data_IF_896052639317
#
_entry.id   IF_896052639317
#
_cell.length_a   1.000
_cell.length_b   1.000
_cell.length_c   1.000
_cell.angle_alpha   90.00
_cell.angle_beta   90.00
_cell.angle_gamma   90.00
#
_symmetry.space_group_name_H-M   'P 1'
#
loop_
_entity.id
_entity.type
_entity.pdbx_description
1 polymer ?
#
# COMPACT_ATOMS: atom_id res chain seq x y z
N UNK A 1 35.75 -3.19 49.35
CA UNK A 1 36.78 -1.73 49.87
C UNK A 1 35.90 -0.75 48.64
N UNK A 2 35.96 0.60 49.41
CA UNK A 2 34.82 1.46 48.66
C UNK A 2 33.87 1.28 48.76
N UNK A 3 33.11 2.41 49.62
CA UNK A 3 31.57 2.46 49.63
C UNK A 3 31.42 3.29 49.13
N UNK A 4 29.84 3.73 49.37
CA UNK A 4 28.77 5.11 49.04
C UNK A 4 29.18 5.45 47.50
N UNK A 5 27.82 6.04 46.79
CA UNK A 5 26.81 6.72 47.33
C UNK A 5 25.34 7.05 46.48
N UNK A 6 24.29 7.08 47.10
CA UNK A 6 23.05 6.82 46.52
C UNK A 6 22.97 8.37 46.26
N UNK A 7 22.54 9.20 45.38
CA UNK A 7 22.23 9.87 45.13
C UNK A 7 20.89 10.48 44.41
N UNK A 8 19.81 10.96 44.97
CA UNK A 8 18.43 11.15 43.84
C UNK A 8 19.01 12.69 43.55
N UNK A 9 18.85 13.13 42.30
CA UNK A 9 18.87 14.39 41.65
C UNK A 9 17.17 14.16 40.79
N UNK A 10 16.37 15.21 41.58
CA UNK A 10 15.08 15.76 40.95
C UNK A 10 15.60 17.06 40.15
N UNK A 11 15.42 16.52 38.48
CA UNK A 11 15.64 17.84 37.72
C UNK A 11 14.78 18.61 37.07
N UNK A 12 13.89 19.14 37.97
CA UNK A 12 12.47 19.70 36.70
C UNK A 12 13.34 20.88 35.83
N UNK A 13 13.35 20.56 34.19
CA UNK A 13 13.82 21.34 33.21
C UNK A 13 12.37 21.71 32.31
N UNK A 14 11.99 22.76 32.78
CA UNK A 14 11.05 23.53 31.65
C UNK A 14 11.69 23.96 30.21
N UNK A 15 10.40 23.31 29.50
CA UNK A 15 10.12 23.94 28.28
C UNK A 15 11.29 25.30 27.89
N UNK A 16 11.92 25.11 26.81
CA UNK A 16 12.41 25.85 25.69
C UNK A 16 11.87 25.93 23.98
N UNK A 17 10.69 26.70 24.04
CA UNK A 17 10.36 27.01 22.94
C UNK A 17 11.27 28.08 22.25
N UNK A 18 11.30 27.79 20.32
CA UNK A 18 12.29 28.92 20.03
C UNK A 18 13.57 27.80 19.26
N UNK A 19 13.59 28.18 18.00
CA UNK A 19 13.17 28.55 16.86
C UNK A 19 12.71 27.81 15.60
N UNK A 20 12.10 28.62 14.72
CA UNK A 20 11.45 27.99 13.05
C UNK A 20 12.77 28.20 12.40
N UNK A 21 12.92 26.92 11.31
CA UNK A 21 13.65 26.86 10.54
C UNK A 21 12.82 27.67 9.20
N UNK A 22 13.45 28.76 9.04
CA UNK A 22 12.94 29.69 7.93
C UNK A 22 13.17 28.97 6.83
N UNK A 23 12.37 28.13 5.66
CA UNK A 23 13.01 28.38 4.66
C UNK A 23 12.67 29.35 3.71
N UNK A 24 13.23 29.76 3.08
CA UNK A 24 12.64 30.91 1.94
C UNK A 24 12.47 30.45 0.95
N UNK A 25 10.78 30.96 0.59
CA UNK A 25 10.53 30.51 -0.32
C UNK A 25 11.20 31.55 -1.32
N UNK A 26 11.80 30.81 -2.57
CA UNK A 26 12.54 31.33 -3.86
C UNK A 26 11.21 31.07 -4.60
N UNK A 27 10.84 32.77 -4.84
CA UNK A 27 9.90 32.49 -6.03
C UNK A 27 10.34 32.62 -7.07
N UNK A 28 9.84 31.62 -7.99
CA UNK A 28 10.40 31.18 -9.23
C UNK A 28 9.33 31.74 -10.19
N UNK A 29 9.14 33.16 -10.88
CA UNK A 29 8.55 34.27 -11.85
C UNK A 29 9.35 33.93 -12.85
N UNK A 30 8.97 33.42 -14.19
CA UNK A 30 9.08 33.76 -15.27
C UNK A 30 10.57 33.45 -15.88
N UNK A 31 10.19 33.73 -17.57
CA UNK A 31 11.12 33.60 -18.66
C UNK A 31 11.01 32.18 -19.10
N UNK A 32 10.81 31.71 -19.95
CA UNK A 32 10.41 32.45 -21.93
C UNK A 32 10.41 31.30 -22.62
N UNK A 33 9.12 31.28 -23.32
CA UNK A 33 8.89 31.03 -24.56
C UNK A 33 10.48 30.76 -25.50
N UNK A 34 10.32 29.64 -25.66
CA UNK A 34 10.98 28.63 -27.24
C UNK A 34 10.38 28.25 -28.02
N UNK A 35 9.75 29.21 -29.27
CA UNK A 35 9.62 28.55 -30.35
C UNK A 35 10.46 27.08 -30.80
N UNK A 36 9.51 25.80 -31.20
CA UNK A 36 10.64 24.86 -31.77
C UNK A 36 9.92 24.74 -33.54
N UNK A 37 10.61 25.25 -34.33
CA UNK A 37 9.91 24.84 -35.63
C UNK A 37 9.25 23.77 -35.89
N UNK A 38 8.69 24.13 -36.95
CA UNK A 38 7.69 23.37 -37.96
C UNK A 38 8.49 22.93 -39.05
N UNK A 39 8.54 21.77 -39.29
CA UNK A 39 9.23 20.80 -40.57
C UNK A 39 9.33 19.43 -40.45
N UNK A 40 8.36 18.95 -41.47
CA UNK A 40 8.34 17.75 -42.23
C UNK A 40 8.51 16.73 -41.50
N UNK A 41 6.80 16.03 -41.62
CA UNK A 41 6.08 14.76 -41.74
C UNK A 41 5.14 14.80 -42.58
N UNK A 42 5.43 15.04 -43.50
CA UNK A 42 3.95 14.70 -44.96
C UNK A 42 4.30 12.86 -44.92
N UNK A 43 3.31 12.56 -45.61
CA UNK A 43 2.92 11.02 -46.05
C UNK A 43 2.74 9.82 -45.67
N UNK A 44 1.03 9.28 -46.22
CA UNK A 44 1.21 7.97 -45.83
C UNK A 44 0.19 7.53 -44.14
N UNK A 45 -0.71 6.90 -44.19
CA UNK A 45 -1.87 5.95 -44.96
C UNK A 45 -3.23 6.21 -44.08
N UNK A 46 -4.23 6.73 -45.38
CA UNK A 46 -5.50 7.02 -45.11
C UNK A 46 -6.60 5.91 -45.92
N UNK A 47 -6.57 4.70 -44.83
CA UNK A 47 -7.55 4.09 -44.92
C UNK A 47 -7.56 2.85 -43.37
N UNK A 48 -7.71 3.53 -42.45
CA UNK A 48 -7.94 2.74 -41.58
C UNK A 48 -9.47 3.13 -40.68
N UNK A 49 -10.56 2.39 -40.27
CA UNK A 49 -11.83 2.85 -39.65
C UNK A 49 -11.58 3.17 -38.86
N UNK A 50 -12.08 4.56 -38.81
CA UNK A 50 -12.19 5.65 -37.59
C UNK A 50 -12.42 4.23 -36.04
N UNK A 51 -11.46 4.66 -35.26
CA UNK A 51 -11.88 4.09 -33.86
C UNK A 51 -12.87 4.61 -33.17
N UNK A 52 -14.26 3.25 -33.17
CA UNK A 52 -15.17 3.90 -32.71
C UNK A 52 -14.91 4.59 -30.92
N UNK A 53 -14.58 6.04 -30.48
CA UNK A 53 -14.97 6.67 -29.64
C UNK A 53 -16.25 5.78 -28.85
N UNK A 54 -15.54 4.76 -28.26
CA UNK A 54 -16.80 4.65 -26.94
C UNK A 54 -17.31 6.35 -25.87
N UNK A 55 -17.72 6.52 -26.60
CA UNK A 55 -18.09 7.58 -25.99
C UNK A 55 -18.44 7.19 -24.24
N UNK A 56 -18.13 7.57 -23.60
CA UNK A 56 -18.38 7.79 -22.04
C UNK A 56 -19.82 7.97 -21.96
N UNK A 57 -20.16 7.08 -21.66
CA UNK A 57 -21.65 6.92 -21.47
C UNK A 57 -22.08 7.23 -19.85
N UNK A 58 -22.12 8.64 -19.85
CA UNK A 58 -22.61 9.30 -18.10
C UNK A 58 -23.68 9.02 -17.86
N UNK A 59 -24.20 7.67 -18.34
CA UNK A 59 -25.85 7.15 -18.35
C UNK A 59 -25.30 6.05 -17.18
N UNK A 60 -23.85 5.73 -16.95
CA UNK A 60 -24.00 4.46 -16.04
C UNK A 60 -22.96 5.20 -14.45
N UNK A 61 -24.41 5.65 -13.77
CA UNK A 61 -23.88 6.10 -12.02
C UNK A 61 -22.82 5.72 -11.52
N UNK A 62 -22.35 4.09 -11.56
CA UNK A 62 -21.23 3.46 -11.03
C UNK A 62 -19.93 4.29 -11.74
N UNK A 63 -19.88 3.93 -13.00
CA UNK A 63 -18.33 4.70 -13.53
C UNK A 63 -18.43 6.48 -13.41
N UNK A 64 -19.57 6.62 -13.07
CA UNK A 64 -19.60 8.71 -12.92
C UNK A 64 -18.73 8.40 -11.37
N UNK A 65 -19.54 7.63 -10.54
CA UNK A 65 -18.91 7.26 -8.92
C UNK A 65 -17.70 7.14 -8.69
N UNK A 66 -16.84 6.19 -9.71
CA UNK A 66 -16.00 5.15 -10.02
C UNK A 66 -14.83 6.81 -10.31
N UNK A 67 -15.25 7.46 -11.17
CA UNK A 67 -14.35 8.30 -11.74
C UNK A 67 -14.23 9.51 -10.61
N UNK A 68 -15.06 9.79 -9.91
CA UNK A 68 -15.13 11.27 -8.67
C UNK A 68 -14.29 10.44 -7.66
N UNK A 69 -14.51 9.37 -7.22
CA UNK A 69 -13.73 8.46 -6.19
C UNK A 69 -11.97 8.65 -6.50
N UNK A 70 -11.85 8.61 -8.17
CA UNK A 70 -10.03 8.69 -7.94
C UNK A 70 -9.88 10.29 -8.06
N UNK A 71 -10.68 10.99 -8.18
CA UNK A 71 -10.16 12.44 -8.67
C UNK A 71 -10.24 13.00 -7.20
N UNK A 72 -11.11 12.63 -5.98
CA UNK A 72 -10.82 12.64 -4.74
C UNK A 72 -9.82 12.13 -4.32
N UNK A 73 -9.35 10.98 -4.21
CA UNK A 73 -8.40 9.89 -3.66
C UNK A 73 -6.87 10.55 -4.36
N UNK A 74 -6.80 10.75 -5.74
CA UNK A 74 -5.85 11.53 -6.35
C UNK A 74 -5.43 13.20 -5.87
N UNK A 75 -6.65 13.76 -5.22
CA UNK A 75 -6.34 15.37 -4.87
C UNK A 75 -6.16 15.16 -3.08
N UNK A 76 -6.48 13.77 -2.22
CA UNK A 76 -6.25 13.49 -0.92
C UNK A 76 -4.83 13.64 -0.75
N UNK A 77 -4.28 12.96 -2.07
CA UNK A 77 -2.90 11.84 -2.34
C UNK A 77 -1.65 13.13 -2.40
N UNK A 78 -2.12 14.36 -3.40
CA UNK A 78 -1.06 15.17 -3.76
C UNK A 78 -0.80 15.99 -2.37
N UNK A 79 -1.86 16.23 -1.59
CA UNK A 79 -1.93 16.87 -0.45
C UNK A 79 -0.85 16.14 0.91
N UNK A 80 -0.37 15.09 0.32
CA UNK A 80 0.25 14.15 1.22
C UNK A 80 1.89 14.33 0.84
N UNK A 81 2.48 14.65 2.10
CA UNK A 81 4.22 15.11 2.21
C UNK A 81 4.46 14.13 1.77
N UNK A 82 4.22 12.92 1.72
CA UNK A 82 4.43 11.39 1.24
C UNK A 82 4.84 11.08 -0.29
N UNK A 83 3.30 11.34 -1.17
CA UNK A 83 3.46 11.89 -2.65
C UNK A 83 4.53 12.51 -2.88
N UNK A 84 4.75 13.59 -2.47
CA UNK A 84 5.36 14.88 -2.77
C UNK A 84 7.00 14.28 -3.23
N UNK A 85 7.57 13.19 -1.53
CA UNK A 85 8.80 12.48 -1.53
C UNK A 85 8.87 11.63 -2.68
N UNK A 86 7.79 10.79 -2.72
CA UNK A 86 7.56 9.70 -4.01
C UNK A 86 8.11 10.36 -5.22
N UNK A 87 7.13 11.46 -5.64
CA UNK A 87 7.99 12.00 -6.67
C UNK A 87 8.94 13.00 -6.75
N UNK A 88 9.69 13.40 -5.74
CA UNK A 88 10.57 13.88 -5.49
C UNK A 88 11.74 12.69 -5.77
N UNK A 89 11.53 11.64 -5.36
CA UNK A 89 12.79 10.66 -5.09
C UNK A 89 12.68 9.66 -6.51
N UNK A 90 11.68 9.61 -7.35
CA UNK A 90 11.21 9.39 -8.50
C UNK A 90 12.24 10.17 -9.61
N UNK A 91 12.30 11.51 -9.41
CA UNK A 91 12.76 12.14 -10.65
C UNK A 91 14.18 12.55 -9.87
N UNK A 92 14.95 11.61 -9.09
CA UNK A 92 15.96 11.33 -8.71
C UNK A 92 17.18 11.01 -9.71
N UNK A 93 18.07 11.28 -9.90
CA UNK A 93 19.52 10.43 -10.63
C UNK A 93 19.32 9.09 -10.00
N UNK A 94 19.75 7.91 -10.53
CA UNK A 94 19.66 6.55 -10.01
C UNK A 94 20.72 6.76 -9.37
N UNK A 95 21.84 7.57 -9.05
CA UNK A 95 22.89 7.37 -8.50
C UNK A 95 22.96 7.83 -6.76
N UNK A 96 21.71 8.68 -7.37
CA UNK A 96 21.31 9.45 -5.75
C UNK A 96 20.33 8.54 -5.17
N UNK A 97 19.40 8.34 -5.91
CA UNK A 97 18.41 7.12 -5.47
C UNK A 97 19.25 6.26 -4.70
N UNK A 98 20.35 5.85 -5.38
CA UNK A 98 21.22 4.27 -4.54
C UNK A 98 21.77 4.90 -3.42
N UNK A 99 21.99 6.34 -3.81
CA UNK A 99 23.21 6.95 -1.92
C UNK A 99 21.96 6.67 -0.83
N UNK A 100 20.78 7.06 -1.55
CA UNK A 100 19.68 7.50 -0.60
C UNK A 100 19.85 6.22 0.54
N UNK A 101 19.43 5.23 -0.73
CA UNK A 101 18.85 3.85 -0.04
C UNK A 101 20.17 3.32 1.02
N UNK A 102 21.56 3.82 0.36
CA UNK A 102 22.78 3.25 0.99
C UNK A 102 22.84 4.27 2.33
N UNK A 103 22.57 5.05 2.60
CA UNK A 103 22.34 5.72 3.75
C UNK A 103 21.49 5.03 4.87
N UNK A 104 20.15 5.15 4.41
CA UNK A 104 19.15 4.53 5.12
C UNK A 104 19.91 3.06 5.57
N UNK A 105 19.87 2.34 4.43
CA UNK A 105 20.87 0.98 4.84
C UNK A 105 22.10 0.89 5.83
N UNK A 106 23.08 1.74 5.78
CA UNK A 106 23.91 2.23 7.16
C UNK A 106 23.29 2.06 8.37
N UNK A 107 22.47 2.80 8.43
CA UNK A 107 21.55 4.06 9.54
C UNK A 107 21.14 2.48 10.43
N UNK A 108 20.26 1.53 9.23
CA UNK A 108 19.69 0.54 9.66
C UNK A 108 20.94 -0.95 10.38
N UNK A 109 21.45 -0.56 9.95
CA UNK A 109 22.75 -1.91 9.85
C UNK A 109 23.07 -1.11 11.48
N UNK A 110 23.74 0.15 11.61
CA UNK A 110 24.55 0.65 12.82
C UNK A 110 23.58 0.35 14.18
N UNK A 111 22.00 0.81 14.01
CA UNK A 111 20.97 0.11 14.82
C UNK A 111 20.81 -0.98 14.98
N UNK A 112 21.26 -1.64 14.52
CA UNK A 112 21.18 -3.72 14.35
C UNK A 112 22.50 -3.82 15.44
N UNK A 113 23.49 -3.21 15.15
CA UNK A 113 25.15 -3.25 15.48
C UNK A 113 25.17 -2.97 16.95
N UNK A 114 24.00 -1.58 16.91
CA UNK A 114 23.91 -0.94 18.67
C UNK A 114 23.53 -1.93 19.52
N UNK A 115 21.85 -2.34 18.87
CA UNK A 115 21.09 -3.25 19.39
C UNK A 115 21.49 -4.52 19.98
N UNK A 116 22.19 -5.16 18.87
CA UNK A 116 23.25 -6.73 19.30
C UNK A 116 23.91 -6.18 20.13
N UNK A 117 24.95 -5.14 20.29
CA UNK A 117 26.36 -4.91 20.98
C UNK A 117 25.56 -5.04 22.77
N UNK A 118 24.11 -3.99 22.58
CA UNK A 118 23.15 -3.69 23.74
C UNK A 118 22.86 -4.99 24.27
N UNK A 119 22.80 -6.00 23.64
CA UNK A 119 21.90 -7.49 24.01
C UNK A 119 23.44 -8.30 24.40
N UNK A 120 24.47 -7.85 24.25
CA UNK A 120 25.47 -9.00 24.26
C UNK A 120 25.43 -10.51 23.02
N UNK A 121 24.83 -9.92 22.38
CA UNK A 121 24.22 -11.13 20.82
C UNK A 121 25.22 -10.52 19.81
N UNK A 122 25.57 -11.58 18.98
CA UNK A 122 26.27 -11.52 17.69
C UNK A 122 25.81 -10.74 16.76
N UNK A 123 26.19 -9.43 16.02
CA UNK A 123 25.34 -8.59 15.14
C UNK A 123 25.84 -9.71 14.00
N UNK A 124 26.28 -10.47 14.01
CA UNK A 124 26.00 -10.69 12.43
C UNK A 124 25.69 -12.14 12.45
N UNK A 125 25.04 -12.71 13.27
CA UNK A 125 24.32 -13.90 13.41
C UNK A 125 24.58 -15.10 13.25
N UNK A 126 26.35 -15.04 13.44
CA UNK A 126 27.03 -16.32 13.24
C UNK A 126 27.40 -16.17 11.47
N UNK A 127 27.14 -15.41 10.68
CA UNK A 127 27.91 -15.04 9.28
C UNK A 127 29.47 -15.06 8.98
N UNK A 128 29.83 -15.78 9.05
CA UNK A 128 31.11 -16.76 8.74
C UNK A 128 31.63 -16.61 7.17
N UNK A 129 32.75 -15.51 7.08
CA UNK A 129 33.68 -15.99 5.68
C UNK A 129 34.41 -17.34 5.68
N UNK A 130 33.54 -18.55 5.91
CA UNK A 130 34.45 -19.44 5.43
C UNK A 130 33.88 -19.93 4.69
N UNK A 131 34.76 -21.09 4.21
CA UNK A 131 34.53 -22.54 2.73
C UNK A 131 33.09 -22.74 2.64
N UNK A 132 32.55 -22.79 4.24
CA UNK A 132 30.94 -22.88 4.42
C UNK A 132 29.80 -21.97 3.88
N UNK A 133 30.55 -21.05 3.59
CA UNK A 133 29.44 -19.73 3.33
C UNK A 133 29.25 -19.96 1.81
N UNK A 134 30.14 -20.44 1.10
CA UNK A 134 29.24 -20.95 -0.31
C UNK A 134 28.37 -22.27 -0.03
N UNK A 135 28.39 -22.80 0.86
CA UNK A 135 27.33 -24.25 1.30
C UNK A 135 26.33 -23.63 1.83
N UNK A 136 26.28 -23.02 2.97
CA UNK A 136 25.59 -21.90 3.46
C UNK A 136 24.66 -20.66 2.73
N UNK A 137 25.28 -20.51 1.22
CA UNK A 137 24.61 -19.80 0.20
C UNK A 137 23.59 -21.11 -1.15
N UNK A 138 24.42 -21.93 -1.18
CA UNK A 138 23.68 -22.85 -1.87
C UNK A 138 22.53 -23.26 -1.24
N UNK A 139 22.36 -23.95 0.21
CA UNK A 139 21.15 -24.21 1.02
C UNK A 139 20.04 -22.65 1.09
N UNK A 140 20.54 -21.50 1.26
CA UNK A 140 19.78 -20.40 0.98
C UNK A 140 18.95 -20.55 0.01
N UNK A 141 19.73 -20.58 -1.10
CA UNK A 141 19.59 -20.57 -2.59
C UNK A 141 17.91 -22.05 -2.81
N UNK A 142 18.45 -23.04 -2.19
CA UNK A 142 17.13 -24.02 -1.96
C UNK A 142 16.20 -23.73 -1.20
N UNK A 143 16.02 -22.50 0.02
CA UNK A 143 14.84 -22.33 0.75
C UNK A 143 14.52 -21.01 0.14
N UNK A 144 15.02 -20.53 -0.68
CA UNK A 144 14.44 -19.41 -1.71
C UNK A 144 13.62 -19.81 -2.96
N UNK A 145 13.87 -21.04 -3.34
CA UNK A 145 12.77 -21.94 -4.50
C UNK A 145 11.73 -21.72 -4.20
N UNK A 146 11.06 -22.19 -3.46
CA UNK A 146 9.47 -22.57 -3.02
C UNK A 146 8.62 -20.96 -3.10
N UNK A 147 10.03 -19.99 -2.39
CA UNK A 147 9.40 -18.44 -2.71
C UNK A 147 9.13 -17.71 -3.65
N UNK A 148 10.59 -18.01 -4.42
CA UNK A 148 10.77 -17.31 -5.91
C UNK A 148 9.60 -17.96 -6.71
N UNK A 149 9.33 -19.66 -7.32
CA UNK A 149 7.97 -19.79 -7.52
C UNK A 149 6.96 -19.92 -7.17
N UNK A 150 6.61 -19.24 -5.66
CA UNK A 150 5.29 -18.48 -5.63
C UNK A 150 5.34 -17.22 -5.88
N UNK A 151 6.41 -16.12 -5.76
CA UNK A 151 6.13 -15.11 -6.20
C UNK A 151 6.00 -14.97 -7.82
N UNK A 152 6.74 -15.71 -8.60
CA UNK A 152 6.31 -15.82 -10.04
C UNK A 152 4.80 -16.47 -10.33
N UNK A 153 4.22 -17.70 -10.08
CA UNK A 153 3.33 -18.07 -9.86
C UNK A 153 2.22 -17.35 -9.70
N UNK A 154 2.22 -16.61 -8.50
CA UNK A 154 1.00 -15.25 -7.96
C UNK A 154 1.59 -14.03 -9.09
N UNK A 155 2.10 -14.05 -10.13
CA UNK A 155 1.36 -12.96 -11.29
C UNK A 155 1.09 -13.75 -12.51
N UNK A 156 0.95 -14.92 -12.45
CA UNK A 156 0.01 -15.25 -13.56
C UNK A 156 -1.16 -15.18 -13.95
N UNK A 157 -1.99 -14.74 -14.92
CA UNK A 157 -3.28 -14.58 -15.09
C UNK A 157 -4.40 -15.50 -14.92
N UNK A 158 -3.96 -16.03 -14.58
CA UNK A 158 -5.14 -17.24 -14.13
C UNK A 158 -5.52 -17.34 -12.82
N UNK A 159 -3.90 -17.03 -11.88
CA UNK A 159 -4.19 -16.38 -10.43
C UNK A 159 -4.89 -15.34 -9.81
N UNK A 160 -4.33 -14.16 -10.56
CA UNK A 160 -4.90 -12.92 -10.54
C UNK A 160 -6.48 -12.89 -10.76
N UNK A 161 -6.83 -13.86 -12.01
CA UNK A 161 -8.69 -14.12 -11.91
C UNK A 161 -9.13 -14.82 -11.36
N UNK A 162 -8.55 -15.74 -10.18
CA UNK A 162 -9.03 -16.03 -9.13
C UNK A 162 -8.85 -15.28 -7.88
N UNK A 163 -7.81 -14.64 -7.65
CA UNK A 163 -7.40 -13.97 -6.15
C UNK A 163 -7.32 -12.39 -6.60
N UNK A 164 -8.73 -11.71 -6.74
CA UNK A 164 -8.16 -10.02 -7.08
C UNK A 164 -7.99 -9.41 -5.95
N UNK A 165 -7.69 -9.50 -4.90
CA UNK A 165 -7.38 -8.81 -3.77
C UNK A 165 -5.26 -9.34 -3.99
N UNK A 166 -5.11 -10.17 -4.81
CA UNK A 166 -3.63 -10.53 -4.67
C UNK A 166 -3.38 -9.58 -5.70
N UNK A 167 -4.12 -9.33 -6.85
CA UNK A 167 -3.73 -8.59 -7.88
C UNK A 167 -3.97 -7.09 -7.38
N UNK A 168 -4.61 -6.84 -6.59
CA UNK A 168 -4.69 -5.41 -5.84
C UNK A 168 -3.35 -5.13 -4.98
N UNK A 169 -2.96 -6.09 -4.31
CA UNK A 169 -1.68 -6.07 -3.46
C UNK A 169 -0.79 -5.84 -4.15
N UNK A 170 -0.62 -6.65 -5.44
CA UNK A 170 0.70 -6.84 -6.39
C UNK A 170 0.47 -5.43 -7.11
N UNK A 171 -0.36 -4.57 -7.49
CA UNK A 171 -0.54 -3.21 -8.19
C UNK A 171 -0.20 -2.07 -7.02
N UNK A 172 -0.51 -2.15 -5.85
CA UNK A 172 -0.19 -1.70 -4.58
C UNK A 172 1.49 -1.50 -4.79
N UNK A 173 2.08 -2.69 -4.03
CA UNK A 173 3.36 -3.09 -3.96
C UNK A 173 3.95 -2.25 -5.72
N UNK A 174 3.65 -2.51 -7.08
CA UNK A 174 4.14 -1.76 -8.35
C UNK A 174 4.07 -0.56 -8.19
N UNK A 175 2.70 0.39 -7.85
CA UNK A 175 2.84 1.49 -7.61
C UNK A 175 3.99 2.16 -6.59
N UNK A 176 4.11 1.65 -5.60
CA UNK A 176 5.25 1.96 -4.43
C UNK A 176 6.72 1.65 -5.04
N UNK A 177 6.90 0.57 -5.63
CA UNK A 177 8.33 -0.08 -6.02
C UNK A 177 8.66 0.35 -7.19
N UNK A 178 7.91 0.94 -8.44
CA UNK A 178 8.31 1.11 -9.56
C UNK A 178 9.78 2.35 -9.75
N UNK A 179 8.64 3.84 -9.27
CA UNK A 179 9.48 4.99 -9.51
C UNK A 179 11.06 4.78 -8.66
N UNK A 180 11.51 3.46 -7.96
CA UNK A 180 12.49 3.42 -7.72
C UNK A 180 13.47 2.61 -8.64
N UNK A 181 12.63 1.70 -9.15
CA UNK A 181 13.34 0.58 -9.89
C UNK A 181 13.62 0.79 -11.51
N UNK A 182 12.50 1.90 -11.86
CA UNK A 182 11.80 2.04 -13.42
C UNK A 182 13.96 2.22 -13.88
N UNK A 183 14.43 3.28 -13.49
CA UNK A 183 15.83 3.78 -14.50
C UNK A 183 17.08 3.00 -13.77
N UNK A 184 16.85 1.92 -13.55
CA UNK A 184 17.82 0.65 -12.21
C UNK A 184 18.74 0.30 -13.28
N UNK A 185 19.72 0.05 -13.55
CA UNK A 185 20.16 -1.07 -14.10
C UNK A 185 20.25 -2.67 -13.62
N UNK A 186 20.35 -3.78 -13.79
CA UNK A 186 20.46 -4.93 -13.36
C UNK A 186 21.28 -5.18 -12.31
N UNK A 187 22.89 -4.80 -12.40
CA UNK A 187 23.22 -4.17 -11.52
C UNK A 187 23.46 -3.71 -10.24
N UNK A 188 22.85 -2.66 -10.58
CA UNK A 188 21.96 -1.45 -9.64
C UNK A 188 21.17 -2.04 -8.93
N UNK A 189 20.13 -2.57 -9.66
CA UNK A 189 19.49 -3.43 -8.99
C UNK A 189 19.70 -4.76 -7.45
N UNK A 190 20.88 -5.28 -7.82
CA UNK A 190 21.72 -5.86 -7.30
C UNK A 190 21.83 -5.48 -6.08
N UNK A 191 22.65 -4.27 -6.37
CA UNK A 191 23.16 -3.13 -4.96
C UNK A 191 21.54 -2.92 -4.23
N UNK A 192 20.46 -2.46 -4.61
CA UNK A 192 19.91 -1.92 -4.16
C UNK A 192 18.82 -3.14 -3.19
N UNK A 193 19.23 -4.50 -3.64
CA UNK A 193 18.94 -5.53 -2.98
C UNK A 193 19.51 -5.56 -2.00
N UNK A 194 20.79 -5.57 -2.43
CA UNK A 194 21.88 -5.82 -1.13
C UNK A 194 21.72 -4.75 -0.04
N UNK A 195 21.73 -3.45 -0.02
CA UNK A 195 21.35 -2.43 0.65
C UNK A 195 20.54 -2.41 1.40
N UNK A 196 18.87 -2.94 0.91
CA UNK A 196 17.58 -2.88 1.53
C UNK A 196 17.52 -4.17 2.36
N UNK A 197 18.44 -5.39 2.08
CA UNK A 197 17.68 -6.66 2.40
C UNK A 197 18.68 -7.22 3.56
N UNK A 198 20.11 -7.18 3.13
CA UNK A 198 21.05 -7.07 4.12
C UNK A 198 20.74 -6.24 5.98
N UNK A 199 20.41 -5.00 5.83
CA UNK A 199 20.55 -4.12 6.93
C UNK A 199 19.16 -4.51 7.58
N UNK A 200 17.84 -5.42 6.92
CA UNK A 200 16.43 -5.40 7.51
C UNK A 200 17.01 -6.72 8.13
N UNK A 201 17.93 -7.40 7.50
CA UNK A 201 17.50 -9.03 7.61
C UNK A 201 18.64 -9.12 9.35
N UNK A 202 19.60 -8.49 9.37
CA UNK A 202 20.38 -7.93 10.32
C UNK A 202 19.53 -7.52 11.64
N UNK A 203 18.29 -6.15 11.35
CA UNK A 203 17.57 -5.86 12.32
C UNK A 203 16.48 -6.91 13.00
N UNK A 204 16.40 -7.68 11.57
CA UNK A 204 14.75 -8.50 12.38
C UNK A 204 15.19 -9.76 12.91
N UNK A 205 16.51 -10.32 12.71
CA UNK A 205 16.65 -11.40 13.20
C UNK A 205 17.90 -11.25 14.78
N UNK A 206 19.04 -11.03 14.72
CA UNK A 206 19.71 -10.86 15.71
C UNK A 206 19.57 -9.87 16.75
N UNK A 207 19.68 -8.72 15.71
CA UNK A 207 19.22 -7.25 16.73
C UNK A 207 17.78 -7.56 17.36
N UNK A 208 16.94 -8.35 17.03
CA UNK A 208 15.19 -8.11 17.85
C UNK A 208 15.45 -9.11 18.46
N UNK A 209 15.94 -10.97 18.16
CA UNK A 209 16.25 -11.93 18.83
C UNK A 209 17.01 -11.45 20.20
N UNK A 210 18.00 -10.70 20.53
CA UNK A 210 18.76 -10.28 21.95
C UNK A 210 17.85 -9.27 22.56
N UNK A 211 17.14 -8.58 21.71
CA UNK A 211 16.42 -7.46 22.16
C UNK A 211 15.32 -8.21 23.12
N UNK A 212 14.46 -9.20 22.16
CA UNK A 212 13.12 -9.64 23.34
C UNK A 212 14.31 -10.98 23.89
N UNK A 213 15.25 -11.30 23.77
CA UNK A 213 15.82 -12.30 25.25
C UNK A 213 16.05 -11.54 26.42
N UNK A 214 16.85 -10.70 26.25
CA UNK A 214 16.92 -9.24 27.22
C UNK A 214 15.53 -9.21 27.74
N UNK A 215 14.55 -8.53 27.32
CA UNK A 215 13.01 -8.15 27.20
C UNK A 215 12.41 -8.93 28.40
N UNK A 216 12.74 -10.40 28.01
CA UNK A 216 12.16 -11.84 28.59
C UNK A 216 12.79 -12.08 29.97
N UNK A 217 14.43 -11.66 30.20
CA UNK A 217 15.34 -12.03 31.30
C UNK A 217 14.46 -10.87 32.13
N UNK A 218 14.52 -9.70 31.73
CA UNK A 218 13.79 -8.43 32.72
C UNK A 218 12.45 -8.94 33.32
N UNK A 219 11.40 -9.60 32.36
CA UNK A 219 10.15 -9.98 32.23
C UNK A 219 10.19 -11.38 34.01
N UNK A 220 11.34 -12.04 33.50
CA UNK A 220 11.62 -13.33 34.33
C UNK A 220 11.53 -12.99 35.51
N UNK A 221 12.72 -11.41 35.81
CA UNK A 221 13.36 -11.39 37.29
C UNK A 221 12.25 -10.89 37.75
N UNK A 222 11.06 -10.06 37.26
CA UNK A 222 10.74 -9.06 38.50
C UNK A 222 9.44 -9.75 38.59
N UNK A 223 8.82 -10.22 37.53
CA UNK A 223 7.58 -10.91 37.52
C UNK A 223 7.11 -12.55 37.88
N UNK A 224 8.24 -12.98 38.14
CA UNK A 224 8.44 -14.70 38.47
C UNK A 224 8.45 -14.64 40.06
N UNK A 225 8.91 -13.95 40.89
CA UNK A 225 9.45 -13.96 42.24
C UNK A 225 7.86 -13.75 42.92
N UNK A 226 7.43 -12.82 42.48
CA UNK A 226 5.91 -12.30 43.24
C UNK A 226 5.08 -13.28 43.27
N UNK A 227 4.67 -13.93 41.94
CA UNK A 227 3.56 -14.81 41.26
C UNK A 227 3.81 -16.08 41.93
N UNK A 228 4.92 -17.09 42.32
CA UNK A 228 4.81 -17.86 42.74
C UNK A 228 4.23 -19.19 42.40
N UNK A 229 4.34 -18.72 40.79
CA UNK A 229 4.06 -19.48 39.51
C UNK A 229 5.33 -20.51 39.56
N UNK A 230 5.73 -21.92 39.57
CA UNK A 230 6.38 -22.44 38.88
C UNK A 230 6.26 -23.18 37.93
N UNK A 231 5.98 -22.59 36.98
CA UNK A 231 5.39 -23.19 35.43
C UNK A 231 6.78 -24.04 35.38
N UNK A 232 6.92 -25.61 35.57
CA UNK A 232 7.46 -26.80 35.19
C UNK A 232 7.58 -26.50 33.52
N UNK A 233 7.75 -25.79 32.59
CA UNK A 233 7.77 -25.99 31.44
C UNK A 233 9.06 -26.70 30.70
N UNK A 234 8.83 -28.19 30.79
CA UNK A 234 10.42 -29.10 30.14
C UNK A 234 10.77 -28.14 28.93
N UNK A 235 12.25 -28.86 29.52
CA UNK A 235 13.88 -27.65 29.08
C UNK A 235 13.19 -27.73 27.30
N UNK A 236 12.96 -28.64 26.78
CA UNK A 236 13.21 -29.12 25.39
C UNK A 236 11.85 -28.10 24.70
N UNK A 237 11.16 -27.39 25.39
CA UNK A 237 9.90 -26.64 25.35
C UNK A 237 10.23 -25.63 25.14
N UNK A 238 11.09 -25.11 26.45
CA UNK A 238 11.66 -23.91 26.40
C UNK A 238 12.54 -23.44 25.68
N UNK A 239 13.55 -24.46 25.25
CA UNK A 239 14.90 -24.14 24.08
C UNK A 239 14.00 -23.73 22.69
N UNK A 240 12.55 -24.04 22.37
CA UNK A 240 12.00 -24.41 20.83
C UNK A 240 11.38 -22.96 21.48
N UNK A 241 10.33 -22.77 22.47
CA UNK A 241 9.08 -21.42 22.65
C UNK A 241 10.41 -20.14 22.16
N UNK A 242 11.86 -20.27 23.59
CA UNK A 242 12.22 -19.04 22.85
C UNK A 242 13.22 -19.05 21.94
N UNK A 243 13.16 -19.65 20.88
CA UNK A 243 13.08 -19.51 19.70
C UNK A 243 12.49 -18.58 18.49
N UNK A 244 11.27 -19.76 18.72
CA UNK A 244 9.85 -19.20 17.90
C UNK A 244 9.28 -17.45 18.34
N UNK A 245 9.01 -17.18 19.73
CA UNK A 245 8.97 -15.87 19.87
C UNK A 245 9.57 -15.17 19.37
N UNK A 246 10.60 -14.44 19.34
CA UNK A 246 11.70 -13.66 18.89
C UNK A 246 11.57 -13.56 17.33
N UNK A 247 11.15 -14.65 16.42
CA UNK A 247 10.45 -14.80 15.47
C UNK A 247 9.08 -14.47 15.21
N UNK A 248 8.33 -14.54 15.78
CA UNK A 248 6.72 -14.25 15.61
C UNK A 248 6.78 -12.71 15.56
N UNK A 249 7.46 -12.23 17.37
CA UNK A 249 7.27 -10.75 17.31
C UNK A 249 8.10 -9.71 16.58
N UNK A 250 9.13 -10.23 15.52
CA UNK A 250 10.12 -9.89 14.47
C UNK A 250 8.75 -9.38 13.50
N UNK A 251 8.35 -11.13 13.23
CA UNK A 251 7.36 -10.71 11.36
C UNK A 251 5.91 -9.88 12.16
N UNK A 252 5.41 -9.88 13.16
CA UNK A 252 4.55 -9.26 13.96
C UNK A 252 5.01 -7.71 13.58
N UNK A 253 6.26 -7.27 13.98
CA UNK A 253 6.61 -5.94 14.08
C UNK A 253 6.81 -5.27 12.00
N UNK A 254 7.23 -6.42 11.55
CA UNK A 254 7.63 -6.20 10.22
C UNK A 254 6.40 -5.88 9.47
N UNK A 255 5.63 -7.11 9.53
CA UNK A 255 3.91 -7.23 8.83
C UNK A 255 3.11 -5.57 9.50
N UNK A 256 3.46 -5.70 10.48
CA UNK A 256 2.71 -4.07 10.88
C UNK A 256 3.25 -2.91 10.42
N UNK A 257 4.51 -2.88 9.87
CA UNK A 257 4.97 -1.84 9.16
C UNK A 257 4.45 -1.94 7.68
N UNK A 258 4.66 -2.99 7.20
CA UNK A 258 4.26 -3.19 6.26
C UNK A 258 2.74 -2.96 5.87
N UNK A 259 1.55 -3.08 6.82
CA UNK A 259 0.55 -3.01 6.75
C UNK A 259 -0.02 -1.28 6.67
N UNK A 260 0.76 -0.76 7.74
CA UNK A 260 0.98 0.85 7.68
C UNK A 260 1.37 1.75 6.55
N UNK A 261 1.74 0.97 5.30
CA UNK A 261 2.26 1.91 4.28
C UNK A 261 1.48 1.22 3.13
N UNK A 262 0.75 -0.34 3.45
CA UNK A 262 -0.64 -0.26 2.33
C UNK A 262 -2.10 0.41 3.04
N UNK A 263 -2.15 0.35 4.34
CA UNK A 263 -3.40 0.67 4.54
C UNK A 263 -3.81 1.72 4.25
N UNK A 264 -5.27 2.19 3.79
CA UNK A 264 -5.72 3.40 3.72
C UNK A 264 -5.06 4.72 4.56
N UNK A 265 -4.85 5.63 3.93
CA UNK A 265 -4.20 7.04 4.85
C UNK A 265 -5.37 7.58 5.53
N UNK A 266 -5.22 8.25 6.75
CA UNK A 266 -6.20 8.62 7.65
C UNK A 266 -6.94 9.44 6.99
N UNK A 267 -5.84 10.85 6.28
CA UNK A 267 -6.35 11.95 5.46
C UNK A 267 -6.99 11.23 4.19
N UNK A 268 -7.16 10.21 3.71
CA UNK A 268 -8.07 9.51 2.35
C UNK A 268 -9.21 9.21 3.20
N UNK A 269 -9.32 8.69 4.12
CA UNK A 269 -10.17 7.92 5.32
C UNK A 269 -11.42 9.83 5.59
N UNK A 270 -10.99 10.58 5.67
CA UNK A 270 -11.24 11.84 5.98
C UNK A 270 -11.90 12.05 4.79
N UNK A 271 -11.13 12.84 3.34
CA UNK A 271 -11.48 13.16 2.38
C UNK A 271 -13.09 12.32 2.04
N UNK A 272 -12.99 10.77 2.14
CA UNK A 272 -14.12 9.87 1.82
C UNK A 272 -14.93 10.72 2.74
N UNK A 273 -14.83 10.30 4.12
CA UNK A 273 -15.89 10.69 4.57
C UNK A 273 -16.57 12.48 4.48
N UNK A 274 -15.81 13.10 4.30
CA UNK A 274 -16.70 14.42 4.17
C UNK A 274 -17.29 14.62 2.27
N UNK A 275 -16.78 13.43 1.18
CA UNK A 275 -17.34 13.20 0.64
C UNK A 275 -18.49 12.52 0.69
N UNK A 276 -18.54 11.80 1.40
CA UNK A 276 -19.93 11.15 1.57
C UNK A 276 -20.88 12.25 2.20
N UNK A 277 -20.37 12.30 3.40
CA UNK A 277 -21.52 13.93 3.71
C UNK A 277 -21.89 14.69 3.40
N UNK A 278 -21.43 14.83 1.61
CA UNK A 278 -21.48 16.29 1.12
C UNK A 278 -21.99 15.32 -0.69
N UNK A 279 -22.17 13.91 -0.68
CA UNK A 279 -22.76 13.68 -1.69
C UNK A 279 -24.21 13.65 -2.39
N UNK A 280 -25.00 13.80 -1.26
CA UNK A 280 -26.21 13.85 -1.69
C UNK A 280 -26.52 15.02 -2.09
N UNK A 281 -25.93 16.28 -1.72
CA UNK A 281 -25.88 17.84 -2.53
C UNK A 281 -25.10 17.84 -3.62
N UNK A 282 -23.79 17.28 -3.78
CA UNK A 282 -23.24 17.22 -4.84
C UNK A 282 -23.81 16.73 -6.33
N UNK A 283 -24.10 15.47 -6.42
CA UNK A 283 -24.71 14.64 -7.03
C UNK A 283 -25.95 15.22 -7.45
N UNK A 284 -26.86 16.05 -6.52
CA UNK A 284 -27.85 16.73 -6.93
C UNK A 284 -27.58 17.79 -7.66
N UNK A 285 -27.01 18.43 -7.49
CA UNK A 285 -26.63 20.14 -7.95
C UNK A 285 -25.42 19.37 -9.64
N UNK A 286 -24.79 18.04 -9.82
CA UNK A 286 -24.25 17.81 -10.92
C UNK A 286 -25.44 17.23 -11.91
N UNK A 287 -26.58 16.55 -11.26
CA UNK A 287 -27.75 15.97 -11.81
C UNK A 287 -28.50 17.66 -12.56
N UNK A 288 -28.44 18.24 -11.39
CA UNK A 288 -29.37 19.77 -12.24
C UNK A 288 -28.69 20.23 -13.50
N UNK A 289 -27.31 20.64 -13.33
CA UNK A 289 -26.51 20.99 -13.94
C UNK A 289 -26.49 20.33 -15.73
N UNK A 290 -26.52 18.86 -15.59
CA UNK A 290 -26.34 17.97 -16.71
C UNK A 290 -27.30 18.24 -17.18
N UNK A 291 -28.80 18.29 -16.79
CA UNK A 291 -29.88 18.07 -16.96
C UNK A 291 -30.55 19.33 -17.72
N UNK A 292 -29.56 20.74 -17.33
CA UNK A 292 -29.89 22.03 -18.14
C UNK A 292 -29.08 22.26 -19.17
N UNK A 293 -27.86 21.14 -19.21
CA UNK A 293 -26.67 21.33 -20.22
C UNK A 293 -27.88 20.04 -21.58
N UNK A 294 -27.92 19.16 -21.15
CA UNK A 294 -28.95 18.04 -22.10
C UNK A 294 -29.88 17.85 -21.76
N UNK A 295 -31.45 18.59 -22.23
CA UNK A 295 -32.67 18.22 -21.62
C UNK A 295 -33.24 17.05 -22.40
N UNK A 296 -32.90 16.71 -23.72
CA UNK A 296 -32.95 15.39 -24.17
C UNK A 296 -32.96 14.05 -23.34
N UNK A 297 -32.33 13.97 -22.81
CA UNK A 297 -32.06 12.69 -21.38
C UNK A 297 -33.08 12.75 -20.12
N UNK A 298 -33.50 14.24 -20.56
CA UNK A 298 -34.83 13.73 -19.52
C UNK A 298 -36.56 13.09 -20.23
N UNK A 299 -36.35 13.71 -21.72
CA UNK A 299 -37.16 12.95 -22.61
C UNK A 299 -37.17 11.93 -23.06
N UNK A 300 -35.70 11.19 -22.73
CA UNK A 300 -35.57 9.86 -23.18
C UNK A 300 -35.95 8.80 -21.79
N UNK A 301 -35.95 9.42 -20.45
CA UNK A 301 -36.93 8.26 -19.88
C UNK A 301 -38.31 8.83 -19.40
N UNK A 302 -39.02 9.53 -20.20
CA UNK A 302 -40.45 9.31 -20.15
C UNK A 302 -40.80 8.38 -20.59
N UNK A 303 -41.48 7.33 -19.45
CA UNK A 303 -41.62 5.93 -19.44
C UNK A 303 -42.52 5.35 -20.68
N UNK A 304 -42.62 5.43 -22.02
CA UNK A 304 -43.41 4.71 -22.72
C UNK A 304 -44.09 3.00 -21.76
N UNK A 305 -44.76 3.51 -20.77
CA UNK A 305 -45.94 2.76 -19.85
C UNK A 305 -46.68 2.65 -21.24
N UNK A 306 -46.39 1.77 -21.86
CA UNK A 306 -47.39 1.21 -22.69
C UNK A 306 -46.47 -0.75 -22.95
N UNK A 307 -47.51 -1.96 -22.01
CA UNK A 307 -47.61 -2.89 -22.33
C UNK A 307 -46.58 -3.48 -21.39
N UNK A 308 -46.75 -3.93 -20.22
CA UNK A 308 -46.82 -4.80 -19.65
C UNK A 308 -47.60 -6.57 -19.96
N UNK A 309 -46.50 -7.47 -20.22
CA UNK A 309 -46.84 -8.82 -20.01
C UNK A 309 -46.40 -9.47 -18.74
N UNK A 310 -47.44 -10.40 -18.13
CA UNK A 310 -47.42 -10.66 -16.39
C UNK A 310 -46.41 -11.98 -17.02
N UNK A 311 -45.83 -12.08 -15.23
CA UNK A 311 -45.48 -13.69 -15.00
C UNK A 311 -43.95 -14.08 -15.54
N UNK A 312 -42.82 -14.50 -15.16
CA UNK A 312 -41.72 -14.86 -15.29
C UNK A 312 -40.55 -14.71 -14.31
N UNK A 313 -41.03 -15.87 -12.95
CA UNK A 313 -40.03 -16.06 -12.21
C UNK A 313 -38.73 -16.06 -12.41
N UNK A 314 -37.65 -15.65 -11.82
CA UNK A 314 -36.18 -15.91 -12.64
C UNK A 314 -35.16 -14.71 -11.89
N UNK A 315 -34.41 -15.78 -10.88
CA UNK A 315 -32.93 -14.91 -10.62
C UNK A 315 -33.11 -12.95 -9.83
N UNK A 316 -33.03 -13.52 -8.46
CA UNK A 316 -32.56 -12.55 -7.46
C UNK A 316 -31.10 -12.67 -7.78
N UNK A 317 -30.91 -11.01 -8.21
CA UNK A 317 -29.11 -10.99 -8.12
C UNK A 317 -28.86 -10.47 -6.88
N UNK A 318 -27.66 -11.52 -6.49
CA UNK A 318 -26.54 -11.74 -5.23
C UNK A 318 -26.14 -10.35 -4.66
N UNK A 319 -26.46 -9.50 -4.77
CA UNK A 319 -25.85 -7.66 -4.55
C UNK A 319 -26.96 -7.72 -3.06
N UNK A 320 -28.03 -8.35 -2.60
CA UNK A 320 -28.64 -7.45 -1.14
C UNK A 320 -28.02 -7.70 -0.11
N UNK A 321 -27.03 -8.97 0.00
CA UNK A 321 -26.90 -9.03 1.40
C UNK A 321 -25.67 -7.98 1.81
N UNK A 322 -24.90 -6.91 0.92
CA UNK A 322 -24.18 -5.97 1.10
C UNK A 322 -25.15 -5.04 2.06
N UNK A 323 -26.31 -5.02 2.18
CA UNK A 323 -27.34 -3.59 2.60
C UNK A 323 -27.60 -3.80 4.00
N UNK A 324 -27.83 -4.85 3.91
CA UNK A 324 -28.55 -5.72 5.96
C UNK A 324 -26.80 -5.01 6.89
N UNK A 325 -25.49 -4.81 6.22
CA UNK A 325 -24.44 -4.76 7.14
C UNK A 325 -23.97 -3.09 6.99
N UNK A 326 -24.95 -2.57 6.23
CA UNK A 326 -24.51 -0.90 5.85
C UNK A 326 -25.38 -0.22 6.65
N UNK A 327 -26.76 -0.77 6.84
CA UNK A 327 -27.89 0.11 7.62
C UNK A 327 -27.42 0.00 9.24
N UNK A 328 -26.86 -0.56 9.83
CA UNK A 328 -26.50 -0.58 11.27
C UNK A 328 -25.07 0.61 10.97
N UNK A 329 -24.86 1.27 10.19
CA UNK A 329 -23.74 1.93 10.25
C UNK A 329 -23.95 3.69 10.01
N UNK A 330 -25.31 3.60 8.85
CA UNK A 330 -25.47 4.89 8.33
C UNK A 330 -26.93 5.32 8.82
N UNK A 331 -27.99 4.82 9.64
CA UNK A 331 -29.09 4.65 10.36
C UNK A 331 -29.24 5.56 11.47
N UNK A 332 -28.38 6.37 11.20
CA UNK A 332 -28.10 7.13 12.50
C UNK A 332 -28.27 8.48 12.21
N UNK A 333 -29.93 9.17 11.68
CA UNK A 333 -30.51 10.82 11.37
C UNK A 333 -30.11 11.20 9.82
N UNK A 334 -30.99 11.52 9.09
CA UNK A 334 -32.09 12.94 8.69
C UNK A 334 -32.93 12.68 8.15
N UNK A 335 -34.46 13.12 8.64
CA UNK A 335 -35.02 13.91 8.14
C UNK A 335 -36.10 13.96 7.18
N UNK A 336 -36.50 12.44 6.78
CA UNK A 336 -38.05 12.21 5.59
C UNK A 336 -39.17 12.87 6.45
N UNK A 337 -39.31 14.34 6.41
CA UNK A 337 -40.83 14.40 6.51
C UNK A 337 -41.33 15.85 5.98
N UNK A 338 -40.14 16.93 5.00
CA UNK A 338 -40.46 18.15 4.75
C UNK A 338 -40.05 17.97 3.08
N UNK A 339 -41.31 17.49 2.01
CA UNK A 339 -40.94 17.83 0.70
C UNK A 339 -42.44 16.68 0.03
N UNK A 340 -43.18 17.09 0.40
CA UNK A 340 -44.87 16.28 -0.11
C UNK A 340 -45.36 17.51 -1.45
N UNK A 341 -44.75 18.39 -2.11
CA UNK A 341 -45.43 19.22 -2.87
C UNK A 341 -45.16 19.89 -4.08
N UNK A 342 -44.61 19.29 -5.13
CA UNK A 342 -44.06 19.20 -6.60
C UNK A 342 -43.63 17.99 -6.99
N UNK A 343 -44.68 17.46 -8.14
CA UNK A 343 -44.79 16.25 -8.50
C UNK A 343 -43.71 16.40 -9.54
N UNK A 344 -42.70 17.48 -10.43
CA UNK A 344 -42.23 17.73 -11.26
C UNK A 344 -40.79 17.81 -11.03
N UNK A 345 -40.36 17.73 -10.11
CA UNK A 345 -39.02 17.41 -9.60
C UNK A 345 -38.51 16.04 -9.41
N UNK A 346 -38.99 15.04 -9.34
CA UNK A 346 -39.05 13.66 -9.16
C UNK A 346 -37.78 13.18 -9.88
N UNK A 347 -37.59 13.15 -11.06
CA UNK A 347 -36.70 12.57 -11.75
C UNK A 347 -35.30 12.66 -11.36
N UNK A 348 -35.23 14.27 -11.15
CA UNK A 348 -33.65 14.30 -11.32
C UNK A 348 -33.15 14.51 -9.24
N UNK A 349 -34.52 14.45 -8.68
CA UNK A 349 -33.99 14.08 -7.11
C UNK A 349 -33.98 12.36 -7.32
N UNK A 350 -34.69 11.75 -8.39
CA UNK A 350 -33.81 10.30 -8.03
C UNK A 350 -32.82 10.18 -9.06
N UNK A 351 -32.94 10.37 -9.74
CA UNK A 351 -31.32 10.79 -10.70
C UNK A 351 -30.08 10.87 -9.84
N UNK A 352 -30.13 11.87 -8.87
CA UNK A 352 -29.06 12.35 -7.56
C UNK A 352 -28.58 11.80 -6.66
N UNK A 353 -30.41 11.03 -5.93
CA UNK A 353 -30.52 10.05 -5.26
C UNK A 353 -29.39 8.64 -5.92
N UNK A 354 -29.51 7.93 -6.70
CA UNK A 354 -29.38 6.90 -7.69
C UNK A 354 -27.28 7.26 -7.55
N UNK A 355 -27.15 8.34 -8.09
CA UNK A 355 -25.47 8.19 -8.07
C UNK A 355 -24.94 8.47 -6.81
N UNK A 356 -25.92 8.98 -5.88
CA UNK A 356 -24.93 9.35 -4.65
C UNK A 356 -24.81 7.96 -3.91
N UNK A 357 -25.85 7.30 -4.21
CA UNK A 357 -25.55 5.85 -3.36
C UNK A 357 -25.08 4.71 -4.20
N UNK A 358 -24.52 5.03 -5.36
CA UNK A 358 -23.53 4.51 -5.70
C UNK A 358 -22.36 5.00 -5.71
N UNK A 359 -22.05 5.94 -5.75
CA UNK A 359 -20.59 6.72 -4.99
C UNK A 359 -20.18 6.11 -3.68
N UNK A 360 -21.46 5.98 -2.74
CA UNK A 360 -21.08 5.45 -1.45
C UNK A 360 -20.95 3.68 -1.60
N UNK A 361 -21.79 3.30 -1.87
CA UNK A 361 -21.30 2.03 -2.51
C UNK A 361 -20.24 1.78 -3.12
N UNK A 362 -19.61 2.63 -3.80
CA UNK A 362 -18.27 2.20 -4.67
C UNK A 362 -17.44 2.74 -3.20
N UNK A 363 -17.58 4.11 -2.93
CA UNK A 363 -16.28 4.25 -1.96
C UNK A 363 -16.14 3.27 -0.73
N UNK A 364 -17.13 2.69 -0.24
CA UNK A 364 -17.16 1.36 1.23
C UNK A 364 -16.34 0.03 0.30
N UNK A 365 -16.62 0.16 -0.31
CA UNK A 365 -16.47 -1.29 -1.50
C UNK A 365 -14.81 -0.81 -1.58
N UNK A 366 -14.30 -0.11 -2.32
CA UNK A 366 -12.94 0.27 -2.72
C UNK A 366 -12.29 0.80 -0.83
N UNK A 367 -12.52 0.95 0.26
CA UNK A 367 -12.07 0.93 1.54
C UNK A 367 -11.99 -0.60 1.92
N UNK A 368 -13.05 -1.59 1.82
CA UNK A 368 -12.52 -2.97 2.11
C UNK A 368 -12.05 -3.56 1.53
N UNK A 369 -11.84 -3.31 0.14
CA UNK A 369 -10.76 -4.29 -0.87
C UNK A 369 -9.81 -3.73 -0.82
N UNK A 370 -9.16 -2.76 0.11
CA UNK A 370 -8.02 -1.89 0.20
C UNK A 370 -7.65 -2.84 1.63
N UNK A 371 -8.27 -2.67 2.94
CA UNK A 371 -8.63 -3.36 3.90
C UNK A 371 -7.93 -4.53 3.67
N UNK A 372 -8.71 -5.92 2.95
CA UNK A 372 -8.20 -6.91 2.52
C UNK A 372 -7.10 -7.03 2.15
N UNK A 373 -6.33 -6.36 1.05
CA UNK A 373 -4.94 -6.68 0.37
C UNK A 373 -4.08 -6.21 2.02
N UNK A 374 -3.75 -5.25 2.55
CA UNK A 374 -3.54 -4.78 3.78
C UNK A 374 -3.48 -6.25 4.69
N UNK A 375 -4.18 -6.64 4.95
CA UNK A 375 -4.21 -7.90 5.89
C UNK A 375 -3.78 -9.21 5.03
N UNK A 376 -4.23 -8.68 4.14
CA UNK A 376 -2.91 -10.49 2.90
C UNK A 376 -1.51 -9.62 2.95
N UNK A 377 -1.09 -8.94 3.20
CA UNK A 377 0.21 -7.96 2.95
C UNK A 377 0.91 -8.69 4.42
N UNK A 378 0.31 -8.37 5.08
CA UNK A 378 0.91 -8.56 6.92
C UNK A 378 0.94 -10.51 7.13
N UNK A 379 -0.15 -10.54 6.69
CA UNK A 379 0.15 -12.01 6.83
C UNK A 379 1.45 -12.71 6.03
N UNK A 380 1.48 -12.37 4.67
CA UNK A 380 2.71 -12.70 3.98
C UNK A 380 3.77 -12.22 4.54
N UNK A 381 3.97 -11.16 4.75
CA UNK A 381 5.16 -10.75 5.46
C UNK A 381 5.18 -11.23 6.77
N UNK A 382 4.66 -11.48 7.47
CA UNK A 382 4.79 -12.05 9.09
C UNK A 382 4.87 -13.80 8.27
N UNK A 383 4.44 -14.23 7.44
CA UNK A 383 4.73 -15.90 7.28
C UNK A 383 6.32 -16.00 6.67
N UNK A 384 6.79 -14.76 6.04
CA UNK A 384 8.25 -14.81 4.90
C UNK A 384 9.11 -14.59 6.32
N UNK A 385 9.11 -13.70 7.11
CA UNK A 385 9.89 -13.63 8.35
C UNK A 385 9.75 -14.23 9.13
N UNK A 386 9.07 -15.26 9.89
CA UNK A 386 8.83 -16.52 10.78
C UNK A 386 9.86 -17.31 9.64
N UNK A 387 9.53 -17.63 8.73
CA UNK A 387 10.22 -18.48 7.62
C UNK A 387 11.86 -18.10 7.46
N UNK A 388 11.82 -17.13 7.64
CA UNK A 388 13.57 -16.78 7.55
C UNK A 388 14.39 -16.68 9.19
N UNK A 389 12.95 -16.51 10.15
CA UNK A 389 13.89 -17.00 11.29
C UNK A 389 13.89 -18.82 11.51
N UNK A 390 12.71 -19.26 11.10
CA UNK A 390 13.23 -20.91 10.82
C UNK A 390 14.60 -21.28 10.53
N UNK A 391 14.83 -20.71 9.19
CA UNK A 391 15.92 -21.26 8.22
C UNK A 391 16.93 -20.75 9.31
N UNK A 392 17.37 -19.66 9.71
CA UNK A 392 18.02 -18.95 10.61
C UNK A 392 18.53 -19.93 11.90
N UNK A 393 17.78 -20.07 12.69
CA UNK A 393 18.13 -20.94 13.92
C UNK A 393 18.14 -22.46 13.76
N UNK A 394 17.99 -23.04 12.28
CA UNK A 394 18.00 -24.40 11.91
C UNK A 394 19.57 -24.62 11.31
N UNK A 395 19.88 -23.52 10.44
CA UNK A 395 21.50 -23.26 9.78
C UNK A 395 22.61 -22.90 10.74
N UNK A 396 21.93 -22.00 11.74
CA UNK A 396 23.19 -21.15 12.46
C UNK A 396 23.79 -20.16 12.06
N UNK A 397 23.41 -19.93 10.93
CA UNK A 397 23.95 -18.98 9.99
C UNK A 397 22.90 -17.72 8.92
N UNK A 398 23.29 -16.72 9.41
CA UNK A 398 22.39 -15.74 8.86
C UNK A 398 22.93 -15.29 7.32
N UNK A 399 23.97 -16.02 6.72
CA UNK A 399 24.08 -16.04 5.04
C UNK A 399 23.07 -16.77 4.33
N UNK A 400 22.27 -17.89 4.56
CA UNK A 400 21.56 -18.70 4.45
C UNK A 400 20.41 -17.78 4.45
N UNK A 401 19.60 -17.28 5.20
CA UNK A 401 18.08 -16.63 5.07
C UNK A 401 18.66 -15.26 4.18
N UNK A 402 19.45 -14.55 4.64
CA UNK A 402 20.43 -13.48 3.85
C UNK A 402 20.45 -13.46 2.09
N UNK A 403 20.73 -14.57 2.11
CA UNK A 403 20.84 -15.17 0.41
C UNK A 403 19.10 -15.54 -0.13
N UNK A 404 18.55 -16.83 0.57
CA UNK A 404 17.22 -16.77 0.41
C UNK A 404 16.21 -15.12 0.81
N UNK A 405 16.56 -14.24 1.31
CA UNK A 405 15.72 -13.08 1.09
C UNK A 405 16.12 -12.32 -0.28
N UNK A 406 17.40 -12.37 -0.44
CA UNK A 406 17.40 -11.44 -1.68
C UNK A 406 17.47 -12.12 -2.81
N UNK A 407 17.20 -13.30 -2.97
CA UNK A 407 17.09 -13.96 -4.41
C UNK A 407 15.51 -13.80 -4.51
N UNK A 408 14.10 -13.66 -3.89
CA UNK A 408 13.40 -13.37 -3.51
C UNK A 408 12.65 -12.19 -3.39
N UNK A 409 13.85 -11.02 -3.18
CA UNK A 409 13.82 -9.79 -3.73
C UNK A 409 14.14 -9.29 -4.97
N UNK A 410 15.12 -9.70 -5.35
CA UNK A 410 15.57 -9.86 -6.76
C UNK A 410 14.64 -9.96 -7.78
N UNK A 411 13.97 -11.34 -7.46
CA UNK A 411 13.10 -11.61 -8.39
C UNK A 411 12.11 -10.80 -8.23
N UNK A 412 11.09 -10.26 -7.26
CA UNK A 412 9.98 -9.61 -7.30
C UNK A 412 10.68 -7.73 -7.87
N UNK A 413 11.78 -7.53 -7.68
CA UNK A 413 12.08 -6.44 -8.30
C UNK A 413 12.12 -6.67 -9.97
N UNK A 414 12.67 -8.30 -10.72
CA UNK A 414 12.72 -8.46 -12.05
C UNK A 414 11.13 -8.70 -12.67
N UNK A 415 10.77 -9.22 -11.61
CA UNK A 415 9.22 -9.41 -12.32
C UNK A 415 8.80 -7.73 -12.10
N UNK A 416 8.60 -7.20 -11.36
CA UNK A 416 8.01 -5.49 -11.59
C UNK A 416 8.49 -4.67 -13.08
N UNK A 417 9.83 -4.78 -13.15
CA UNK A 417 10.80 -4.31 -13.70
C UNK A 417 10.01 -4.59 -15.21
N UNK A 418 10.02 -5.98 -15.79
CA UNK A 418 9.97 -6.69 -16.93
C UNK A 418 8.67 -6.76 -17.21
N UNK A 419 7.74 -7.11 -16.53
CA UNK A 419 6.75 -6.83 -16.82
C UNK A 419 5.88 -6.08 -16.00
N UNK A 420 5.78 -4.69 -16.85
CA UNK A 420 5.44 -3.51 -16.77
C UNK A 420 3.76 -3.81 -16.95
N UNK A 421 2.90 -3.67 -15.93
CA UNK A 421 1.42 -4.13 -16.06
C UNK A 421 1.17 -3.75 -17.76
N UNK A 422 0.94 -4.94 -18.61
CA UNK A 422 0.51 -4.15 -20.00
C UNK A 422 -0.71 -3.32 -19.94
N UNK A 423 -0.30 -2.40 -20.58
CA UNK A 423 -1.33 -1.02 -20.24
C UNK A 423 -2.98 -0.94 -20.83
N UNK A 424 -3.58 -2.58 -20.64
CA UNK A 424 -4.29 -2.74 -20.99
C UNK A 424 -5.44 -2.40 -20.64
N UNK A 425 -5.70 -1.25 -20.97
CA UNK A 425 -7.36 -0.32 -20.87
C UNK A 425 -6.41 0.70 -20.22
N UNK A 426 -6.39 1.54 -19.45
CA UNK A 426 -5.71 2.84 -18.77
C UNK A 426 -5.15 3.68 -19.07
N UNK A 427 -4.10 4.13 -20.43
CA UNK A 427 -3.44 4.99 -20.47
C UNK A 427 -2.85 4.89 -22.12
N UNK A 428 -3.99 5.14 -23.22
CA UNK A 428 -3.22 6.27 -24.36
C UNK A 428 -4.53 6.53 -25.18
N UNK A 429 -5.89 6.82 -24.41
CA UNK A 429 -6.85 7.70 -25.19
C UNK A 429 -7.02 9.43 -24.79
N UNK A 430 -6.06 9.71 -24.07
CA UNK A 430 -5.92 11.36 -23.83
C UNK A 430 -4.80 12.42 -24.06
N UNK A 431 -4.01 11.56 -25.08
CA UNK A 431 -2.84 12.41 -26.01
C UNK A 431 -3.44 12.89 -27.57
N UNK A 432 -4.73 12.55 -27.76
CA UNK A 432 -5.10 13.22 -28.82
C UNK A 432 -5.28 14.38 -29.56
N UNK A 433 -5.49 15.50 -28.47
CA UNK A 433 -6.05 16.88 -28.65
C UNK A 433 -5.60 17.64 -27.82
N UNK A 434 -4.39 18.33 -28.62
CA UNK A 434 -3.94 19.91 -28.08
C UNK A 434 -3.08 20.41 -29.20
N UNK A 435 -3.18 20.02 -30.45
CA UNK A 435 -3.38 20.77 -31.55
C UNK A 435 -3.89 20.70 -32.90
N UNK A 436 -5.14 21.81 -32.37
CA UNK A 436 -6.14 22.39 -33.15
C UNK A 436 -6.50 23.79 -33.10
N UNK A 437 -6.07 24.87 -32.78
CA UNK A 437 -6.27 25.91 -33.22
C UNK A 437 -5.26 26.46 -33.87
#
# INVERSE_FOLDING_TARGET
MASMACGKSTGSWLLRKRTPVGFTVRRFQGLTRHSVSREEWTQLDSSTPLPIESRYDPSLPFQTAVQRLKELLEAASWESEEEQLRYEVANLVPEMKLTLFTNLGSVLTLAAFVTSWLTGEDPLGGFALRDNSLGAAAVGAGYALPLVLCSVVSRLTPVRHNFPVLDDLQDSQQEIVKPIVEDLNASQLLILASVVVVPSMLMLLPAFHGALMVAGQILTADLVPPLGMHLHLPDVLRRQVGVLVPAVCSAYFAAWIVTRQLDVKDRQVIAIRDALESADRYFLHAAAERAAERPDILQRQAPSQLQRPSEGTGLATSFASVDTALHGLVDGAIGDTLCSGSNSCGPLRQLGAEMSQAFKTVSILWLMTRRKAARLAYVLTALNVVYFGIIWHQTRDLGTPVVAAMLVTLTELFLIKHFPRGNGGRSNRNNGDASAV
#
